data_IF_886400189118
#
_entry.id   IF_886400189118
#
_cell.length_a   1.000
_cell.length_b   1.000
_cell.length_c   1.000
_cell.angle_alpha   90.00
_cell.angle_beta   90.00
_cell.angle_gamma   90.00
#
_symmetry.space_group_name_H-M   'P 1'
#
loop_
_entity.id
_entity.type
_entity.pdbx_description
1 polymer ?
#
# COMPACT_ATOMS: atom_id res chain seq x y z
N UNK A 1 35.68 65.78 -35.95
CA UNK A 1 36.43 64.76 -36.70
C UNK A 1 35.44 63.55 -36.00
N UNK A 2 34.77 62.84 -36.66
CA UNK A 2 33.78 61.77 -36.35
C UNK A 2 35.52 60.41 -35.77
N UNK A 3 34.65 59.06 -35.69
CA UNK A 3 34.22 58.01 -35.01
C UNK A 3 34.14 57.43 -33.95
N UNK A 4 33.35 56.99 -32.81
CA UNK A 4 32.29 55.83 -33.40
C UNK A 4 32.54 54.66 -32.89
N UNK A 5 32.75 54.11 -31.34
CA UNK A 5 32.94 53.03 -30.97
C UNK A 5 31.49 52.26 -30.80
N UNK A 6 31.24 51.29 -31.47
CA UNK A 6 29.98 50.23 -32.23
C UNK A 6 29.80 49.28 -30.46
N UNK A 7 28.32 49.50 -30.54
CA UNK A 7 27.91 48.50 -29.66
C UNK A 7 27.81 46.99 -30.37
N UNK A 8 28.78 46.63 -29.80
CA UNK A 8 28.72 45.30 -30.36
C UNK A 8 27.42 44.22 -29.28
N UNK A 9 26.34 44.18 -30.02
CA UNK A 9 24.99 43.34 -29.50
C UNK A 9 25.93 41.58 -30.06
N UNK A 10 26.03 41.04 -29.13
CA UNK A 10 26.61 39.28 -29.07
C UNK A 10 25.13 38.61 -29.16
N UNK A 11 24.98 38.00 -30.50
CA UNK A 11 24.29 37.59 -30.73
C UNK A 11 23.94 36.07 -29.26
N UNK A 12 23.26 35.49 -28.43
CA UNK A 12 22.79 34.63 -27.81
C UNK A 12 22.29 33.52 -28.52
N UNK A 13 22.68 32.48 -29.61
CA UNK A 13 22.01 31.24 -29.87
C UNK A 13 21.26 30.78 -28.94
N UNK A 14 19.60 30.73 -28.74
CA UNK A 14 19.24 29.66 -27.97
C UNK A 14 19.20 28.61 -28.60
N UNK A 15 20.21 27.87 -28.07
CA UNK A 15 19.91 26.25 -28.52
C UNK A 15 18.58 25.41 -28.10
N UNK A 16 18.12 25.47 -29.22
CA UNK A 16 16.66 24.69 -28.80
C UNK A 16 16.68 23.02 -27.55
N UNK A 17 16.26 23.45 -26.68
CA UNK A 17 16.32 22.09 -25.55
C UNK A 17 14.92 21.23 -26.35
N UNK A 18 15.64 20.65 -27.07
CA UNK A 18 15.24 18.99 -27.67
C UNK A 18 14.74 18.09 -25.95
N UNK A 19 13.14 18.85 -26.50
CA UNK A 19 12.40 17.80 -24.92
C UNK A 19 12.83 16.06 -25.69
N UNK A 20 13.30 15.36 -24.05
CA UNK A 20 13.11 13.69 -24.54
C UNK A 20 12.18 13.52 -25.15
N UNK A 21 11.96 12.86 -26.11
CA UNK A 21 10.74 11.48 -25.99
C UNK A 21 10.46 10.32 -25.07
N UNK A 22 9.77 11.20 -24.32
CA UNK A 22 9.09 9.75 -23.43
C UNK A 22 8.11 8.79 -23.86
N UNK A 23 9.20 8.46 -25.47
CA UNK A 23 8.63 6.65 -25.39
C UNK A 23 8.86 5.45 -24.84
N UNK A 24 9.39 5.14 -23.48
CA UNK A 24 9.71 3.96 -23.24
C UNK A 24 8.74 3.45 -22.07
N UNK A 25 8.07 2.46 -22.77
CA UNK A 25 7.56 1.34 -22.14
C UNK A 25 8.10 0.56 -20.48
N UNK A 26 7.78 1.56 -19.30
CA UNK A 26 8.53 0.85 -17.85
C UNK A 26 8.26 -0.65 -17.68
N UNK A 27 9.51 -0.97 -17.09
CA UNK A 27 9.27 -2.55 -16.61
C UNK A 27 8.11 -2.48 -15.76
N UNK A 28 7.22 -4.07 -15.47
CA UNK A 28 6.21 -4.11 -14.54
C UNK A 28 7.17 -4.27 -13.35
N UNK A 29 7.03 -3.70 -12.23
CA UNK A 29 7.52 -3.44 -10.66
C UNK A 29 7.59 -5.07 -10.50
N UNK A 30 6.88 -5.69 -10.40
CA UNK A 30 6.23 -7.50 -10.60
C UNK A 30 6.25 -7.27 -8.57
N UNK A 31 6.28 -6.64 -7.91
CA UNK A 31 5.64 -6.39 -6.72
C UNK A 31 4.51 -5.87 -6.27
N UNK A 32 3.48 -6.11 -5.02
CA UNK A 32 2.86 -5.38 -4.21
C UNK A 32 3.27 -4.23 -3.80
N UNK A 33 2.39 -3.01 -3.51
CA UNK A 33 2.88 -2.24 -2.12
C UNK A 33 2.98 -2.56 -0.60
N UNK A 34 3.67 -2.08 -0.07
CA UNK A 34 3.81 -2.66 1.56
C UNK A 34 2.58 -2.79 2.00
N UNK A 35 2.09 -4.14 2.62
CA UNK A 35 0.87 -4.81 3.28
C UNK A 35 0.32 -3.65 4.63
N UNK A 36 0.52 -2.58 4.45
CA UNK A 36 -0.06 -2.24 5.40
C UNK A 36 -0.30 -0.33 4.65
N UNK A 37 -1.46 0.58 5.83
CA UNK A 37 -2.21 1.78 5.78
C UNK A 37 -2.02 2.32 7.29
N UNK A 38 -2.14 3.81 7.12
CA UNK A 38 -2.23 4.50 7.76
C UNK A 38 -3.43 5.16 7.94
N UNK A 39 -4.28 5.41 9.16
CA UNK A 39 -5.46 6.54 9.16
C UNK A 39 -5.15 7.00 10.62
N UNK A 40 -5.85 7.99 11.31
CA UNK A 40 -5.95 8.76 12.36
C UNK A 40 -7.39 8.62 12.42
N UNK A 41 -7.69 8.16 13.81
CA UNK A 41 -8.65 8.36 14.88
C UNK A 41 -8.71 9.30 16.02
N UNK A 42 -9.37 10.42 15.66
CA UNK A 42 -9.26 11.19 17.00
C UNK A 42 -7.86 11.71 16.80
N UNK A 43 -7.15 11.58 18.07
CA UNK A 43 -5.65 11.75 18.27
C UNK A 43 -4.94 10.83 18.29
N UNK A 44 -5.26 9.41 17.30
CA UNK A 44 -4.45 8.41 17.35
C UNK A 44 -4.69 8.10 15.97
N UNK A 45 -3.46 7.52 15.73
CA UNK A 45 -2.59 7.07 14.55
C UNK A 45 -2.61 5.47 14.15
N UNK A 46 -3.34 5.09 13.75
CA UNK A 46 -3.67 3.23 13.92
C UNK A 46 -3.20 3.28 12.49
N UNK A 47 -1.99 1.94 12.42
CA UNK A 47 -1.59 1.40 10.88
C UNK A 47 -1.95 0.29 11.27
N UNK A 48 -2.97 -0.35 10.16
CA UNK A 48 -3.48 -1.32 9.49
C UNK A 48 -2.71 -2.12 9.16
N UNK A 49 -1.92 -3.55 9.41
CA UNK A 49 -1.01 -4.34 8.76
C UNK A 49 -1.88 -5.73 8.28
N UNK A 50 -1.58 -5.97 6.77
CA UNK A 50 -2.40 -6.84 6.39
C UNK A 50 -1.77 -8.04 6.69
N UNK A 51 -1.66 -9.42 7.26
CA UNK A 51 -1.51 -10.41 7.64
C UNK A 51 -1.23 -11.66 6.01
N UNK A 52 -2.16 -10.80 4.75
CA UNK A 52 -2.23 -11.41 3.93
C UNK A 52 -4.12 -11.70 3.33
N UNK A 53 -4.49 -12.70 2.51
CA UNK A 53 -5.71 -12.79 2.19
C UNK A 53 -5.53 -14.64 2.53
N UNK A 54 -6.64 -15.38 2.38
CA UNK A 54 -6.85 -16.60 2.29
C UNK A 54 -8.44 -17.38 1.53
N UNK A 55 -8.31 -17.94 0.89
CA UNK A 55 -9.32 -18.07 0.00
C UNK A 55 -10.00 -19.08 0.78
N UNK A 56 -11.72 -18.78 1.26
CA UNK A 56 -12.36 -19.44 2.32
C UNK A 56 -13.79 -19.65 1.22
N UNK A 57 -14.44 -20.65 1.56
CA UNK A 57 -15.34 -21.43 0.45
C UNK A 57 -16.60 -21.17 1.35
N UNK A 58 -17.56 -19.82 1.27
CA UNK A 58 -18.25 -19.10 1.93
C UNK A 58 -19.92 -20.10 1.74
N UNK A 59 -20.15 -20.60 0.90
CA UNK A 59 -20.85 -21.20 0.64
C UNK A 59 -21.24 -22.62 1.18
N UNK A 60 -19.80 -22.97 2.23
CA UNK A 60 -19.61 -24.30 2.81
C UNK A 60 -19.82 -23.08 4.49
N UNK A 61 -19.12 -22.42 4.91
CA UNK A 61 -19.08 -21.90 6.17
C UNK A 61 -19.76 -20.61 6.60
N UNK A 62 -20.78 -20.06 5.74
CA UNK A 62 -22.19 -19.32 5.98
C UNK A 62 -23.03 -19.93 6.92
N UNK A 63 -23.47 -19.96 7.96
CA UNK A 63 -24.39 -20.85 8.76
C UNK A 63 -26.09 -19.62 8.45
N UNK A 64 -26.99 -20.47 8.82
CA UNK A 64 -28.19 -19.90 8.39
C UNK A 64 -28.42 -18.98 7.28
N UNK A 65 -27.87 -19.59 6.12
CA UNK A 65 -28.40 -19.17 4.44
C UNK A 65 -28.63 -20.31 3.99
N UNK A 66 -28.42 -20.40 2.45
CA UNK A 66 -28.07 -21.13 1.55
C UNK A 66 -26.80 -21.13 0.52
N UNK A 67 -26.24 -22.03 0.37
CA UNK A 67 -25.25 -22.03 -0.61
C UNK A 67 -25.44 -21.27 -1.84
N UNK A 68 -26.58 -21.43 -2.59
CA UNK A 68 -27.74 -20.45 -3.90
C UNK A 68 -27.69 -18.83 -3.09
N UNK A 69 -28.59 -18.79 -2.21
CA UNK A 69 -28.37 -17.33 -1.81
C UNK A 69 -26.92 -16.68 -1.38
N UNK A 70 -25.83 -17.44 -0.74
CA UNK A 70 -24.43 -17.50 -0.78
C UNK A 70 -24.17 -16.61 -2.36
N UNK A 71 -24.10 -17.73 -3.05
CA UNK A 71 -23.61 -17.32 -4.56
C UNK A 71 -23.90 -16.49 -5.27
N UNK A 72 -25.40 -16.51 -5.33
CA UNK A 72 -26.19 -14.73 -5.67
C UNK A 72 -25.60 -13.72 -4.87
N UNK A 73 -25.22 -13.41 -3.69
CA UNK A 73 -24.76 -12.04 -2.81
C UNK A 73 -23.49 -11.86 -3.43
N UNK A 74 -23.06 -13.09 -3.62
CA UNK A 74 -21.34 -12.87 -4.13
C UNK A 74 -21.62 -12.63 -4.89
N UNK A 75 -21.90 -13.00 -6.44
CA UNK A 75 -22.14 -12.48 -7.54
C UNK A 75 -22.61 -11.12 -7.88
N UNK A 76 -23.46 -10.78 -7.06
CA UNK A 76 -23.96 -9.54 -7.12
C UNK A 76 -23.30 -8.72 -6.52
N UNK A 77 -22.22 -9.05 -5.80
CA UNK A 77 -21.13 -7.83 -5.45
C UNK A 77 -19.84 -8.00 -6.16
N UNK A 78 -20.04 -8.39 -7.44
CA UNK A 78 -18.26 -8.69 -8.20
C UNK A 78 -17.01 -10.03 -7.21
N UNK A 79 -18.04 -10.58 -6.64
CA UNK A 79 -17.26 -11.68 -5.88
C UNK A 79 -17.17 -12.65 -6.44
N UNK A 80 -16.27 -13.61 -6.39
CA UNK A 80 -15.97 -14.49 -6.96
C UNK A 80 -15.14 -16.05 -6.08
N UNK A 81 -16.44 -17.01 -5.77
CA UNK A 81 -14.94 -18.10 -4.86
C UNK A 81 -14.33 -18.86 -5.69
N UNK A 82 -13.50 -19.63 -4.65
CA UNK A 82 -13.36 -18.96 -3.10
C UNK A 82 -12.82 -17.71 -2.87
N UNK A 83 -14.26 -17.01 -2.40
CA UNK A 83 -13.67 -15.75 -1.32
C UNK A 83 -12.13 -15.30 -0.96
N UNK A 84 -11.53 -14.35 -1.63
CA UNK A 84 -10.06 -13.99 -1.07
C UNK A 84 -10.17 -12.77 0.27
N UNK A 85 -10.54 -13.65 1.64
CA UNK A 85 -10.65 -13.30 2.67
C UNK A 85 -9.24 -12.16 3.35
N UNK A 86 -9.23 -11.45 3.93
CA UNK A 86 -8.52 -10.49 4.74
C UNK A 86 -8.31 -10.96 5.48
N UNK A 87 -6.84 -10.88 6.32
CA UNK A 87 -6.57 -11.41 8.09
C UNK A 87 -5.81 -9.63 7.84
N UNK A 88 -6.45 -8.46 9.19
CA UNK A 88 -5.90 -7.34 9.05
C UNK A 88 -5.82 -7.94 10.76
N UNK A 89 -4.28 -6.98 10.84
CA UNK A 89 -3.98 -6.57 12.55
C UNK A 89 -3.89 -5.15 12.80
N UNK A 90 -4.15 -4.73 14.10
CA UNK A 90 -3.35 -3.28 14.08
C UNK A 90 -2.60 -2.74 15.11
N UNK A 91 -1.86 -1.45 14.68
CA UNK A 91 -1.11 -1.04 15.57
C UNK A 91 -1.06 0.69 15.76
N UNK A 92 -1.47 0.69 17.27
CA UNK A 92 -1.62 2.02 18.00
C UNK A 92 -0.88 2.79 18.40
N UNK A 93 -0.23 4.11 17.89
CA UNK A 93 1.37 4.61 17.89
C UNK A 93 1.34 5.28 19.38
N UNK A 94 0.23 6.09 20.00
CA UNK A 94 0.31 6.48 21.67
C UNK A 94 1.14 5.74 22.85
N UNK A 95 0.96 4.19 22.83
CA UNK A 95 1.45 3.17 23.87
C UNK A 95 2.09 2.41 23.53
N UNK A 96 1.75 2.15 21.66
CA UNK A 96 2.07 0.97 21.22
C UNK A 96 1.78 -0.46 21.16
N UNK A 97 0.34 -0.59 20.85
CA UNK A 97 -0.61 -1.34 21.51
C UNK A 97 -0.74 -2.13 19.72
N UNK A 98 -0.38 -3.25 19.73
CA UNK A 98 -0.87 -4.49 18.78
C UNK A 98 -1.61 -5.22 19.26
N UNK A 99 -3.03 -5.12 18.24
CA UNK A 99 -4.46 -5.65 18.18
C UNK A 99 -4.62 -7.03 17.18
N UNK A 100 -4.58 -8.27 17.53
CA UNK A 100 -4.37 -9.41 16.98
C UNK A 100 -3.03 -9.72 16.63
N UNK A 101 -2.50 -11.14 15.92
CA UNK A 101 -1.26 -11.19 15.67
C UNK A 101 -0.99 -11.93 14.27
N UNK A 102 -2.19 -12.09 13.85
CA UNK A 102 -2.22 -13.17 12.23
C UNK A 102 -2.47 -14.56 12.34
N UNK A 103 -2.78 -15.14 11.01
CA UNK A 103 -2.66 -16.58 11.43
C UNK A 103 -1.32 -17.18 11.76
N UNK A 104 -0.25 -16.72 11.40
CA UNK A 104 0.84 -17.86 11.66
C UNK A 104 0.69 -18.38 10.16
N UNK A 105 1.19 -19.89 10.77
CA UNK A 105 1.41 -20.56 9.71
C UNK A 105 -0.50 -21.83 9.64
N UNK A 106 -1.53 -21.39 10.57
CA UNK A 106 -2.35 -22.06 10.42
C UNK A 106 -3.28 -22.00 9.62
N UNK A 107 -3.17 -21.21 8.64
CA UNK A 107 -4.16 -21.09 8.21
C UNK A 107 -4.03 -20.86 6.20
N UNK A 108 -2.89 -21.37 5.98
CA UNK A 108 -1.97 -21.26 4.67
C UNK A 108 -1.11 -20.74 4.63
N UNK A 109 -0.97 -21.27 3.56
CA UNK A 109 0.76 -20.35 3.16
C UNK A 109 0.61 -18.56 3.05
N UNK A 110 -0.53 -18.30 2.15
CA UNK A 110 -0.81 -17.02 1.76
C UNK A 110 -1.03 -15.86 2.81
N UNK A 111 -0.64 -16.50 4.34
CA UNK A 111 -0.49 -15.33 5.27
C UNK A 111 0.82 -15.26 6.29
N UNK A 112 1.08 -15.32 7.25
CA UNK A 112 2.42 -14.65 7.74
C UNK A 112 3.08 -13.87 7.64
N UNK A 113 2.59 -12.82 6.81
CA UNK A 113 3.07 -11.27 6.51
C UNK A 113 3.57 -10.47 7.32
N UNK A 114 3.41 -10.54 8.81
CA UNK A 114 3.39 -9.30 9.83
C UNK A 114 5.10 -8.98 10.16
N UNK A 115 5.53 -10.32 10.10
CA UNK A 115 6.83 -10.55 10.21
C UNK A 115 7.33 -9.23 9.67
N UNK A 116 7.34 -10.01 7.89
CA UNK A 116 7.99 -8.92 6.90
C UNK A 116 7.29 -7.65 6.76
N UNK A 117 6.54 -7.40 7.14
CA UNK A 117 5.71 -5.68 7.66
C UNK A 117 6.45 -4.71 8.46
N UNK A 118 6.73 -5.63 10.16
CA UNK A 118 7.28 -4.78 11.04
C UNK A 118 8.82 -4.55 10.24
N UNK A 119 9.31 -5.46 9.76
CA UNK A 119 10.48 -4.75 8.96
C UNK A 119 10.31 -3.79 7.94
N UNK A 120 9.42 -3.62 7.87
CA UNK A 120 9.04 -1.99 6.61
C UNK A 120 8.83 -1.11 7.60
N UNK A 121 8.22 -1.31 8.61
CA UNK A 121 7.48 -0.23 9.22
C UNK A 121 8.60 0.89 9.70
N UNK A 122 9.74 0.33 10.05
CA UNK A 122 10.62 1.03 10.70
C UNK A 122 11.06 1.81 12.09
N UNK A 123 11.98 1.35 13.07
CA UNK A 123 12.21 1.36 14.16
C UNK A 123 11.57 2.71 15.07
N UNK A 124 10.94 3.78 14.13
CA UNK A 124 10.79 5.09 14.84
C UNK A 124 9.27 4.55 15.13
N UNK A 125 8.61 3.89 14.85
CA UNK A 125 7.81 3.45 15.28
C UNK A 125 7.25 3.07 16.65
N UNK A 126 7.90 1.89 16.76
CA UNK A 126 8.02 1.18 18.04
C UNK A 126 8.82 1.79 19.17
N UNK A 127 9.37 3.21 19.38
CA UNK A 127 10.31 3.54 20.21
C UNK A 127 9.66 5.07 20.44
N UNK A 128 8.76 5.31 20.22
CA UNK A 128 7.99 6.95 20.54
C UNK A 128 7.42 7.08 21.94
N UNK A 129 7.28 6.00 22.65
CA UNK A 129 6.73 5.68 23.93
C UNK A 129 8.11 6.02 25.59
N UNK A 130 8.82 5.85 24.88
CA UNK A 130 9.71 5.88 26.24
C UNK A 130 10.52 7.71 26.59
N UNK A 131 10.24 8.27 26.27
CA UNK A 131 10.16 9.92 26.66
C UNK A 131 8.96 10.69 26.42
N UNK A 132 8.48 10.52 27.69
CA UNK A 132 7.76 11.94 28.46
C UNK A 132 7.26 11.21 30.48
#
# INVERSE_FOLDING_TARGET
MRFGNVFAIGLIAVTGMASPDMHGSAKKVGFQAPGFYRITVGEVEVTVLSDGTVPLPMDQLLTHTTPALVDHTLTASFIKEPYATLVNCFLLGSRLVLIDTGAGLTLGPTLNHLRRIFGRLGTNQIRSTTSS
#
